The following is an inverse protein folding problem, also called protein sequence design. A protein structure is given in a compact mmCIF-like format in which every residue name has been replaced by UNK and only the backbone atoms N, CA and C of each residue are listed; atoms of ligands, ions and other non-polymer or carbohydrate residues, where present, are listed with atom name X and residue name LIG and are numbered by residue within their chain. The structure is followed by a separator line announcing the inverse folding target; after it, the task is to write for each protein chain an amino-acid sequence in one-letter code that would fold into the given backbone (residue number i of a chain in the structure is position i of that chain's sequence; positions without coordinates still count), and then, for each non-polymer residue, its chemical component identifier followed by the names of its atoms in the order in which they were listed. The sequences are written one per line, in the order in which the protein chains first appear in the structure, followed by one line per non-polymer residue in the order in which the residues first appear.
data_IF_921584071177
#
_entry.id   IF_921584071177
#
_cell.length_a   1.000
_cell.length_b   1.000
_cell.length_c   1.000
_cell.angle_alpha   90.00
_cell.angle_beta   90.00
_cell.angle_gamma   90.00
#
_symmetry.space_group_name_H-M   'P 1'
#
loop_
_entity.id
_entity.type
_entity.pdbx_description
1 polymer ?
#
# COMPACT_ATOMS: atom_id res chain seq x y z
N UNK A 1 -1.13 -22.29 -1.03
CA UNK A 1 -1.03 -20.91 -2.16
C UNK A 1 -2.07 -20.47 -2.73
N UNK A 2 -3.14 -20.00 -2.50
CA UNK A 2 -4.05 -19.01 -3.89
C UNK A 2 -3.12 -18.21 -4.60
N UNK A 3 -2.92 -18.44 -5.62
CA UNK A 3 -2.08 -17.76 -6.61
C UNK A 3 -3.16 -16.48 -6.98
N UNK A 4 -3.14 -15.56 -5.86
CA UNK A 4 -4.02 -14.07 -5.61
C UNK A 4 -3.72 -13.53 -7.39
N UNK A 5 -4.78 -13.01 -7.56
CA UNK A 5 -5.20 -12.09 -8.80
C UNK A 5 -4.90 -11.30 -8.89
N UNK A 6 -4.80 -10.36 -10.36
CA UNK A 6 -3.99 -9.34 -10.65
C UNK A 6 -4.28 -8.11 -9.62
N UNK A 7 -5.63 -8.26 -9.33
CA UNK A 7 -5.82 -7.24 -7.96
C UNK A 7 -5.07 -7.49 -6.88
N UNK A 8 -5.13 -8.44 -6.34
CA UNK A 8 -4.43 -8.89 -5.21
C UNK A 8 -3.30 -8.36 -5.19
N UNK A 9 -2.55 -8.80 -6.41
CA UNK A 9 -1.09 -8.36 -6.30
C UNK A 9 -0.51 -7.31 -6.68
N UNK A 10 -1.97 -6.12 -7.21
CA UNK A 10 -1.66 -4.99 -7.34
C UNK A 10 -1.70 -4.17 -5.47
N UNK A 11 -2.72 -4.90 -4.86
CA UNK A 11 -2.87 -4.35 -3.35
C UNK A 11 -1.88 -4.32 -2.37
N UNK A 12 -1.25 -6.03 -2.36
CA UNK A 12 0.30 -6.59 -1.95
C UNK A 12 1.48 -5.58 -2.06
N UNK A 13 1.27 -5.17 -3.87
CA UNK A 13 2.58 -4.37 -3.99
C UNK A 13 2.17 -2.88 -3.17
N UNK A 14 1.12 -2.00 -3.33
CA UNK A 14 1.00 -0.88 -2.49
C UNK A 14 0.72 -1.13 -1.02
N UNK A 15 0.74 -2.05 -0.85
CA UNK A 15 0.71 -2.59 0.97
C UNK A 15 2.15 -2.59 1.43
N UNK A 16 3.07 -3.14 0.64
CA UNK A 16 4.13 -3.82 0.81
C UNK A 16 5.25 -2.31 0.91
N UNK A 17 5.27 -1.69 -0.26
CA UNK A 17 5.66 -0.45 -0.82
C UNK A 17 5.62 0.24 0.94
N UNK A 18 4.34 0.53 1.55
CA UNK A 18 4.28 1.61 2.28
C UNK A 18 4.30 0.85 3.85
N UNK A 19 4.52 -0.39 3.82
CA UNK A 19 5.41 -0.81 5.21
C UNK A 19 6.48 -0.69 5.45
N UNK A 20 7.64 -1.13 4.19
CA UNK A 20 9.02 -0.83 4.25
C UNK A 20 9.50 1.01 4.77
N UNK A 21 8.78 1.79 3.73
CA UNK A 21 8.92 3.16 3.93
C UNK A 21 8.67 3.78 5.25
N UNK A 22 7.52 3.59 5.89
CA UNK A 22 6.67 3.39 7.16
C UNK A 22 7.47 2.92 8.12
N UNK A 23 7.98 2.02 8.53
CA UNK A 23 9.42 0.97 9.13
C UNK A 23 10.54 1.82 9.01
N UNK A 24 10.82 2.39 7.90
CA UNK A 24 12.45 3.31 7.79
C UNK A 24 12.02 4.90 8.49
N UNK A 25 11.07 4.76 8.25
CA UNK A 25 10.44 6.24 9.23
C UNK A 25 10.31 6.07 11.07
N UNK A 26 10.19 4.74 11.23
CA UNK A 26 9.80 4.63 12.38
C UNK A 26 8.57 4.88 12.54
N UNK A 27 8.00 4.88 11.83
CA UNK A 27 6.23 5.02 12.40
C UNK A 27 5.48 3.59 12.53
N UNK A 28 3.94 3.62 13.10
CA UNK A 28 3.88 2.18 13.27
C UNK A 28 3.39 1.86 11.73
N UNK A 29 2.90 0.05 11.55
CA UNK A 29 2.67 -0.05 10.22
C UNK A 29 1.05 0.14 10.15
N UNK A 30 0.79 -0.13 9.17
CA UNK A 30 -0.99 0.19 8.66
C UNK A 30 -1.18 -0.95 8.14
N UNK A 31 -1.44 -1.86 8.52
CA UNK A 31 -2.41 -2.96 8.35
C UNK A 31 -3.72 -3.51 7.18
N UNK A 32 -3.59 -2.91 6.22
CA UNK A 32 -4.97 -2.90 5.37
C UNK A 32 -5.30 -4.25 4.69
N UNK A 33 -6.41 -4.59 5.14
CA UNK A 33 -7.22 -5.63 4.47
C UNK A 33 -7.54 -5.48 3.04
N UNK A 34 -7.02 -7.06 1.93
CA UNK A 34 -7.10 -6.61 0.62
C UNK A 34 -9.26 -6.76 0.62
N UNK A 35 -9.85 -7.19 1.88
CA UNK A 35 -11.45 -6.88 1.97
C UNK A 35 -11.96 -6.40 1.96
N UNK A 36 -11.20 -5.16 2.06
CA UNK A 36 -11.69 -3.42 1.86
C UNK A 36 -11.56 -3.09 0.25
N UNK A 37 -10.95 -3.10 -0.23
CA UNK A 37 -10.22 -2.72 -1.74
C UNK A 37 -10.16 -3.75 -2.74
N UNK A 38 -11.59 -4.53 -2.95
CA UNK A 38 -12.05 -5.07 -4.17
C UNK A 38 -12.08 -4.69 -5.19
N UNK A 39 -11.80 -3.58 -5.66
CA UNK A 39 -12.04 -2.68 -6.84
C UNK A 39 -10.21 -2.11 -7.54
N UNK A 40 -10.18 -1.98 -8.60
CA UNK A 40 -9.07 -1.24 -9.05
C UNK A 40 -9.16 0.02 -8.82
N UNK A 41 -10.27 0.73 -8.33
CA UNK A 41 -10.32 2.27 -8.02
C UNK A 41 -10.05 2.37 -6.43
N UNK A 42 -10.23 1.38 -5.66
CA UNK A 42 -9.97 0.82 -4.50
C UNK A 42 -8.16 0.95 -4.41
N UNK A 43 -7.81 0.02 -4.81
CA UNK A 43 -6.50 0.18 -4.93
C UNK A 43 -5.38 0.99 -5.40
N UNK A 44 -6.35 2.06 -6.28
CA UNK A 44 -5.38 2.93 -7.41
C UNK A 44 -5.75 4.31 -5.71
N UNK A 45 -6.84 4.19 -5.40
CA UNK A 45 -7.16 5.31 -4.05
C UNK A 45 -5.97 5.00 -3.20
N UNK A 46 -5.81 3.70 -2.83
CA UNK A 46 -4.89 3.70 -1.36
C UNK A 46 -3.33 3.88 -2.47
N UNK A 47 -3.13 3.80 -3.14
CA UNK A 47 -2.04 3.69 -3.83
C UNK A 47 -1.51 5.43 -3.91
N UNK A 48 -2.62 6.02 -4.51
CA UNK A 48 -2.69 7.70 -4.13
C UNK A 48 -2.92 8.40 -2.90
N UNK A 49 -2.87 8.01 -1.97
CA UNK A 49 -2.90 8.52 -0.49
C UNK A 49 -1.75 8.00 0.09
N UNK A 50 -1.18 6.86 -0.07
CA UNK A 50 0.04 6.20 0.04
C UNK A 50 1.17 6.81 -0.41
N UNK A 51 1.57 7.36 -1.28
CA UNK A 51 2.09 8.17 -2.40
C UNK A 51 2.83 9.77 -2.02
N UNK A 52 1.45 10.34 -1.22
CA UNK A 52 1.02 11.47 -0.40
C UNK A 52 1.91 11.91 0.97
N UNK A 53 1.41 11.09 1.81
CA UNK A 53 2.22 10.55 2.66
C UNK A 53 3.60 10.30 3.07
N UNK A 54 3.82 9.61 1.36
CA UNK A 54 5.71 9.59 1.53
C UNK A 54 6.63 10.54 1.12
N UNK A 55 5.56 11.46 -0.17
CA UNK A 55 6.80 12.09 -0.87
C UNK A 55 7.01 12.72 0.12
N UNK A 56 6.84 13.14 1.67
CA UNK A 56 8.39 14.51 1.98
C UNK A 56 8.79 13.82 2.45
N UNK A 57 8.96 12.18 2.61
CA UNK A 57 9.91 11.46 3.38
C UNK A 57 10.79 10.86 1.75
N UNK A 58 10.13 10.69 0.85
CA UNK A 58 11.33 10.27 0.05
C UNK A 58 11.76 11.56 -1.11
N UNK A 59 11.67 12.50 -0.89
CA UNK A 59 12.50 14.03 -1.49
C UNK A 59 13.10 14.41 -0.63
N UNK A 60 13.24 14.00 0.36
CA UNK A 60 14.76 14.73 1.61
C UNK A 60 16.13 13.84 1.25
#
# INVERSE_FOLDING_TARGET
MQTGGILETLFHIVDVEYSWISALQGEEDKEPQFKDYHSIQKVKALSDLYKRELEGFLQS
#
